data_IF_997893354794
#
_entry.id   IF_997893354794
#
_cell.length_a   1.000
_cell.length_b   1.000
_cell.length_c   1.000
_cell.angle_alpha   90.00
_cell.angle_beta   90.00
_cell.angle_gamma   90.00
#
_symmetry.space_group_name_H-M   'P 1'
#
loop_
_entity.id
_entity.type
_entity.pdbx_description
1 polymer ?
#
# COMPACT_ATOMS: atom_id res chain seq x y z
N UNK A 1 21.52 12.14 -8.81
CA UNK A 1 21.41 12.27 -7.41
C UNK A 1 21.15 13.13 -6.97
N UNK A 2 19.83 13.78 -6.74
CA UNK A 2 20.03 15.40 -6.07
C UNK A 2 20.05 15.23 -4.75
N UNK A 3 21.38 15.83 -4.26
CA UNK A 3 21.70 15.78 -2.87
C UNK A 3 20.84 17.08 -2.12
N UNK A 4 19.73 17.79 -2.54
CA UNK A 4 18.86 18.65 -2.00
C UNK A 4 17.85 17.65 -1.66
N UNK A 5 16.85 17.25 -2.47
CA UNK A 5 15.88 16.47 -1.68
C UNK A 5 16.52 14.98 -0.40
N UNK A 6 17.53 14.48 -0.82
CA UNK A 6 18.04 13.78 0.02
C UNK A 6 18.33 14.15 1.66
N UNK A 7 18.67 15.27 1.51
CA UNK A 7 18.89 16.27 2.80
C UNK A 7 17.47 16.58 3.47
N UNK A 8 16.57 17.15 2.77
CA UNK A 8 14.85 17.54 3.19
C UNK A 8 14.60 16.08 3.75
N UNK A 9 14.92 15.09 3.08
CA UNK A 9 13.85 13.72 3.41
C UNK A 9 14.87 13.18 4.82
N UNK A 10 16.33 13.59 4.78
CA UNK A 10 16.64 12.99 6.08
C UNK A 10 16.21 13.72 7.27
N UNK A 11 16.38 14.98 7.24
CA UNK A 11 16.07 16.17 8.12
C UNK A 11 14.31 15.52 8.59
N UNK A 12 13.57 15.23 7.84
CA UNK A 12 11.95 14.96 8.00
C UNK A 12 11.59 13.84 8.47
N UNK A 13 12.61 12.44 8.42
CA UNK A 13 12.64 11.25 8.81
C UNK A 13 13.08 11.62 10.23
N UNK A 14 14.24 12.72 10.45
CA UNK A 14 14.71 12.90 12.21
C UNK A 14 13.45 13.04 12.50
N UNK A 15 12.92 13.84 12.31
CA UNK A 15 11.78 14.63 13.02
C UNK A 15 10.61 13.76 13.05
N UNK A 16 10.58 13.37 12.27
CA UNK A 16 8.82 12.68 11.99
C UNK A 16 8.73 11.47 12.54
N UNK A 17 9.46 10.50 11.67
CA UNK A 17 9.35 9.23 11.70
C UNK A 17 9.12 7.99 12.54
N UNK A 18 10.20 7.85 13.35
CA UNK A 18 9.36 7.39 15.02
C UNK A 18 8.59 8.06 15.53
N UNK A 19 7.97 8.95 15.54
CA UNK A 19 6.53 9.59 16.31
C UNK A 19 5.35 9.25 15.74
N UNK A 20 5.36 9.02 13.94
CA UNK A 20 4.35 8.67 13.03
C UNK A 20 4.38 7.50 12.92
N UNK A 21 5.30 6.68 12.74
CA UNK A 21 5.27 5.10 13.05
C UNK A 21 4.73 4.49 14.61
N UNK A 22 4.76 5.43 15.88
CA UNK A 22 4.56 4.39 16.84
C UNK A 22 2.93 4.71 17.05
N UNK A 23 2.64 6.10 16.51
CA UNK A 23 1.23 6.70 16.60
C UNK A 23 0.29 5.95 15.54
N UNK A 24 0.70 5.41 14.80
CA UNK A 24 0.12 4.44 13.39
C UNK A 24 -0.10 2.79 13.93
N UNK A 25 1.23 2.06 14.75
CA UNK A 25 1.62 1.50 15.40
C UNK A 25 0.45 1.02 16.50
N UNK A 26 0.19 2.16 17.60
CA UNK A 26 -0.81 2.38 18.39
C UNK A 26 -2.07 2.76 18.11
N UNK A 27 -2.42 3.22 17.22
CA UNK A 27 -4.04 3.64 16.32
C UNK A 27 -4.29 1.92 16.21
N UNK A 28 -3.61 0.87 15.16
CA UNK A 28 -3.80 -0.73 14.84
C UNK A 28 -3.68 -1.40 16.74
N UNK A 29 -3.53 -1.05 17.43
CA UNK A 29 -3.40 -1.89 18.61
C UNK A 29 -4.37 -2.24 18.85
N UNK A 30 -4.51 -3.60 18.63
CA UNK A 30 -6.17 -4.37 18.81
C UNK A 30 -6.76 -4.48 17.58
N UNK A 31 -6.66 -3.70 16.61
CA UNK A 31 -7.47 -3.87 15.05
C UNK A 31 -6.33 -5.30 14.94
N UNK A 32 -6.77 -6.06 13.96
CA UNK A 32 -6.09 -7.14 13.23
C UNK A 32 -6.72 -6.94 11.50
N UNK A 33 -5.75 -6.07 11.27
CA UNK A 33 -5.73 -5.48 9.68
C UNK A 33 -4.18 -5.93 9.27
N UNK A 34 -3.50 -6.71 9.32
CA UNK A 34 -1.85 -6.53 9.00
C UNK A 34 -1.63 -6.30 7.72
N UNK A 35 -2.51 -6.25 6.61
CA UNK A 35 -1.95 -5.31 5.24
C UNK A 35 -2.11 -3.89 4.97
N UNK A 36 -2.71 -3.24 6.38
CA UNK A 36 -2.59 -1.74 6.23
C UNK A 36 -2.21 -1.27 7.90
N UNK A 37 -1.20 -2.25 8.48
CA UNK A 37 -0.51 -1.61 9.66
C UNK A 37 0.31 -0.70 9.17
N UNK A 38 1.01 -0.49 10.85
CA UNK A 38 2.49 0.70 10.51
C UNK A 38 3.12 0.55 9.70
N UNK A 39 3.50 -0.72 9.35
CA UNK A 39 4.28 -1.60 8.21
C UNK A 39 4.01 -1.27 6.54
N UNK A 40 2.78 -1.02 6.80
CA UNK A 40 2.51 -0.53 5.25
C UNK A 40 2.13 1.24 4.97
N UNK A 41 2.25 1.50 6.20
CA UNK A 41 2.48 3.15 6.35
C UNK A 41 3.84 3.31 5.85
N UNK A 42 4.60 2.81 6.67
CA UNK A 42 6.01 2.76 6.27
C UNK A 42 6.83 1.93 5.15
N UNK A 43 6.07 1.37 3.98
CA UNK A 43 6.44 1.17 2.47
C UNK A 43 5.76 2.46 2.29
N UNK A 44 4.64 2.93 1.93
CA UNK A 44 4.28 4.07 1.31
C UNK A 44 4.82 4.80 1.29
N UNK A 45 5.45 5.33 3.01
CA UNK A 45 6.37 6.56 2.62
C UNK A 45 8.02 6.35 1.64
N UNK A 46 8.09 4.63 1.92
CA UNK A 46 9.42 4.37 1.14
C UNK A 46 9.57 4.61 -0.65
N UNK A 47 8.20 4.21 -0.81
CA UNK A 47 7.70 4.43 -1.99
C UNK A 47 7.52 5.91 -2.54
N UNK A 48 7.04 6.94 -1.45
CA UNK A 48 6.97 8.42 -1.65
C UNK A 48 8.71 9.05 -1.76
N UNK A 49 9.31 8.10 -0.65
CA UNK A 49 11.03 8.45 -1.62
C UNK A 49 11.54 8.50 -2.56
N UNK A 50 11.21 7.15 -3.38
CA UNK A 50 11.87 6.64 -4.63
C UNK A 50 11.28 8.10 -5.94
N UNK A 51 9.47 7.99 -5.39
CA UNK A 51 9.08 9.56 -5.96
C UNK A 51 9.88 10.45 -6.14
N UNK A 52 10.05 11.20 -4.98
CA UNK A 52 10.68 12.24 -4.58
C UNK A 52 11.95 12.20 -5.19
N UNK A 53 13.11 11.49 -5.47
CA UNK A 53 14.17 11.25 -5.80
C UNK A 53 14.38 11.46 -7.29
N UNK A 54 13.67 10.34 -8.14
CA UNK A 54 13.00 10.77 -9.70
C UNK A 54 12.01 11.83 -9.71
N UNK A 55 11.34 12.55 -9.73
CA UNK A 55 10.93 13.53 -10.13
C UNK A 55 11.74 14.78 -10.16
N UNK A 56 12.15 14.73 -8.94
CA UNK A 56 12.77 16.43 -8.35
C UNK A 56 14.92 15.92 -9.31
N UNK A 57 14.52 15.25 -10.24
CA UNK A 57 16.33 15.26 -10.85
C UNK A 57 15.99 15.80 -12.19
N UNK A 58 16.56 17.14 -12.58
CA UNK A 58 17.29 17.53 -12.21
C UNK A 58 17.00 19.06 -10.98
N UNK A 59 15.53 19.80 -11.52
CA UNK A 59 14.89 20.66 -11.48
C UNK A 59 14.53 20.62 -9.48
N UNK A 60 15.02 21.06 -8.41
CA UNK A 60 14.05 20.89 -7.43
C UNK A 60 13.01 21.91 -7.09
N UNK A 61 11.61 21.23 -7.11
CA UNK A 61 10.32 22.26 -6.96
C UNK A 61 9.93 21.62 -5.55
N UNK A 62 10.20 20.33 -5.27
CA UNK A 62 9.80 19.95 -3.55
C UNK A 62 11.00 20.90 -2.91
N UNK A 63 10.26 21.15 -1.67
CA UNK A 63 10.65 22.13 -0.42
C UNK A 63 10.59 21.06 0.72
N UNK A 64 11.18 21.52 1.71
CA UNK A 64 11.05 20.77 3.14
C UNK A 64 9.22 20.52 4.07
N UNK A 65 8.67 21.68 3.52
CA UNK A 65 7.33 21.91 3.99
C UNK A 65 6.93 20.89 3.26
N UNK A 66 6.62 20.28 1.60
CA UNK A 66 6.03 19.51 1.31
C UNK A 66 6.52 17.94 1.58
N UNK A 67 7.65 17.82 1.56
CA UNK A 67 8.44 16.55 2.32
C UNK A 67 7.61 16.14 4.00
N UNK A 68 7.59 16.99 4.42
CA UNK A 68 6.94 17.18 5.63
C UNK A 68 5.30 16.97 5.86
N UNK A 69 4.99 17.41 4.90
CA UNK A 69 3.38 17.28 4.16
C UNK A 69 3.23 15.93 3.96
N UNK A 70 4.11 15.37 3.21
CA UNK A 70 3.92 13.75 2.23
C UNK A 70 4.15 13.09 3.93
N UNK A 71 4.86 13.07 4.43
CA UNK A 71 5.27 12.01 5.00
C UNK A 71 4.27 11.46 6.26
N UNK A 72 4.00 13.04 6.62
CA UNK A 72 2.41 12.75 7.46
C UNK A 72 1.08 12.30 7.23
N UNK A 73 0.77 12.40 5.97
CA UNK A 73 0.27 11.62 5.29
C UNK A 73 0.15 10.17 4.69
N UNK A 74 1.25 9.91 4.50
CA UNK A 74 1.98 8.37 4.22
C UNK A 74 1.62 7.83 5.44
N UNK A 75 1.59 8.37 6.63
CA UNK A 75 1.53 7.77 7.83
C UNK A 75 -0.27 7.85 8.25
N UNK A 76 -0.74 8.93 8.07
CA UNK A 76 -2.54 8.88 8.59
C UNK A 76 -3.58 8.52 7.47
N UNK A 77 -2.91 8.25 5.65
CA UNK A 77 -4.06 8.12 5.02
C UNK A 77 -4.94 6.95 5.51
N UNK A 78 -4.50 6.02 5.49
CA UNK A 78 -5.07 4.62 6.06
C UNK A 78 -5.34 4.88 7.78
N UNK A 79 -5.02 5.56 8.58
CA UNK A 79 -5.31 5.50 9.85
C UNK A 79 -6.85 5.12 10.45
N UNK A 80 -7.79 5.71 9.39
CA UNK A 80 -8.82 5.36 9.53
C UNK A 80 -9.57 4.41 10.01
N UNK A 81 -8.68 3.31 8.74
CA UNK A 81 -8.53 1.70 8.91
C UNK A 81 -8.66 0.81 10.51
N UNK A 82 -8.61 1.39 10.97
CA UNK A 82 -8.16 1.53 12.73
C UNK A 82 -9.97 1.38 13.35
N UNK A 83 -10.27 2.57 13.02
CA UNK A 83 -11.91 2.82 13.40
C UNK A 83 -12.97 1.83 12.73
N UNK A 84 -12.86 1.96 11.45
CA UNK A 84 -13.94 1.33 10.14
C UNK A 84 -13.40 0.65 8.85
N UNK A 85 -14.32 -0.65 8.21
CA UNK A 85 -13.61 -1.17 7.14
C UNK A 85 -14.41 -0.54 5.82
N UNK A 86 -15.21 0.68 6.02
CA UNK A 86 -15.79 1.57 5.15
C UNK A 86 -14.74 1.68 4.15
N UNK A 87 -14.97 1.85 2.42
CA UNK A 87 -14.35 2.51 1.81
C UNK A 87 -14.45 4.55 2.33
N UNK A 88 -15.01 4.52 3.26
CA UNK A 88 -15.06 6.27 3.72
C UNK A 88 -14.39 6.58 5.13
N UNK A 89 -13.03 5.70 4.92
CA UNK A 89 -11.81 5.90 6.15
C UNK A 89 -11.28 6.71 6.28
N UNK A 90 -10.88 7.44 5.16
CA UNK A 90 -10.20 9.04 4.76
C UNK A 90 -10.09 10.16 5.85
N UNK A 91 -11.98 10.00 6.13
CA UNK A 91 -12.66 11.15 7.11
C UNK A 91 -12.01 10.87 8.65
N UNK A 92 -12.57 9.69 9.29
CA UNK A 92 -11.32 9.32 10.17
C UNK A 92 -10.17 9.09 10.61
N UNK A 93 -9.24 8.97 9.46
CA UNK A 93 -7.80 9.21 9.19
C UNK A 93 -7.57 10.94 9.30
N UNK A 94 -8.45 12.03 8.98
CA UNK A 94 -8.02 13.26 9.29
C UNK A 94 -8.08 13.37 10.00
N UNK A 95 -9.69 13.05 10.80
CA UNK A 95 -9.72 13.38 12.20
C UNK A 95 -8.63 13.06 13.36
N UNK A 96 -8.43 11.84 13.12
CA UNK A 96 -7.12 11.06 13.62
C UNK A 96 -5.40 11.71 13.78
N UNK A 97 -5.57 12.64 12.52
CA UNK A 97 -4.39 13.46 12.34
C UNK A 97 -4.47 14.58 13.00
N UNK A 98 -5.54 15.13 12.80
CA UNK A 98 -6.02 16.44 13.49
C UNK A 98 -5.87 16.38 14.69
N UNK A 99 -6.38 15.28 15.54
CA UNK A 99 -6.50 15.24 16.92
C UNK A 99 -4.70 15.54 17.47
N UNK A 100 -4.59 14.00 16.33
CA UNK A 100 -2.91 14.18 16.71
C UNK A 100 -2.08 15.12 17.32
N UNK A 101 -1.93 16.27 16.26
CA UNK A 101 -1.33 17.73 16.76
C UNK A 101 -1.71 18.55 17.50
N UNK A 102 -3.59 18.16 17.81
CA UNK A 102 -3.85 18.93 18.63
C UNK A 102 -3.29 18.81 19.98
N UNK A 103 -2.99 17.36 20.13
CA UNK A 103 -2.58 17.39 21.20
C UNK A 103 -1.33 17.08 21.55
N UNK A 104 -0.34 17.97 21.08
CA UNK A 104 1.31 18.04 21.12
C UNK A 104 1.73 19.54 21.21
N UNK A 105 2.71 19.55 21.74
CA UNK A 105 3.12 20.96 22.29
C UNK A 105 3.94 21.59 20.94
N UNK A 106 4.31 20.64 19.92
CA UNK A 106 5.34 21.06 18.66
C UNK A 106 4.14 22.13 17.86
N UNK A 107 4.92 22.02 16.96
CA UNK A 107 4.79 23.41 16.05
C UNK A 107 3.68 22.62 14.93
N UNK A 108 2.66 23.05 14.60
CA UNK A 108 1.78 22.14 13.09
C UNK A 108 2.77 22.87 12.15
N UNK A 109 3.08 21.98 11.15
CA UNK A 109 3.34 21.43 9.98
C UNK A 109 2.90 22.94 9.22
N UNK A 110 3.60 23.65 8.33
CA UNK A 110 3.31 24.39 7.13
C UNK A 110 2.11 24.04 6.45
N UNK A 111 2.21 22.95 5.65
CA UNK A 111 1.25 22.08 4.56
C UNK A 111 0.62 21.06 5.62
N UNK A 112 0.37 21.32 6.89
CA UNK A 112 -0.75 20.37 7.76
C UNK A 112 -2.36 20.39 7.25
N UNK A 113 -2.81 21.17 6.44
CA UNK A 113 -4.05 21.40 6.01
C UNK A 113 -3.98 20.44 4.22
N UNK A 114 -3.06 20.70 3.98
CA UNK A 114 -2.94 19.85 2.21
C UNK A 114 -2.51 17.98 2.51
N UNK A 115 -1.88 18.08 3.88
CA UNK A 115 -1.33 16.79 3.98
C UNK A 115 -3.49 16.28 4.87
N UNK A 116 -3.70 16.99 5.55
CA UNK A 116 -4.88 16.57 5.55
C UNK A 116 -6.15 16.48 4.92
N UNK A 117 -6.22 17.10 4.01
CA UNK A 117 -6.99 16.44 2.12
C UNK A 117 -6.58 15.62 1.66
N UNK A 118 -5.18 15.52 1.52
CA UNK A 118 -4.80 14.18 1.22
C UNK A 118 -4.95 13.12 1.55
N UNK A 119 -5.11 12.85 3.03
CA UNK A 119 -5.69 11.79 3.95
C UNK A 119 -6.88 11.73 3.58
N UNK A 120 -7.87 12.98 3.38
CA UNK A 120 -9.38 12.16 3.67
C UNK A 120 -9.61 12.10 2.20
N UNK A 121 -8.92 12.60 0.52
CA UNK A 121 -8.93 12.33 -0.04
C UNK A 121 -8.71 11.46 -1.43
N UNK A 122 -7.02 10.81 -0.63
CA UNK A 122 -6.28 9.59 -1.15
C UNK A 122 -7.10 8.20 -2.06
N UNK A 123 -8.65 7.66 -1.63
CA UNK A 123 -8.78 6.59 -2.16
C UNK A 123 -9.93 7.56 -2.95
N UNK A 124 -9.72 8.54 -3.32
CA UNK A 124 -11.38 8.52 -4.52
C UNK A 124 -10.39 8.64 -5.41
N UNK A 125 -10.62 7.74 -6.65
CA UNK A 125 -10.28 7.45 -7.62
C UNK A 125 -10.90 8.28 -9.23
N UNK A 126 -11.78 9.26 -9.44
CA UNK A 126 -11.50 10.06 -9.84
C UNK A 126 -10.59 11.03 -10.33
N UNK A 127 -10.87 10.67 -11.91
CA UNK A 127 -9.39 11.38 -12.37
C UNK A 127 -9.53 12.98 -12.28
N UNK A 128 -10.78 13.84 -11.68
CA UNK A 128 -11.04 15.11 -11.28
C UNK A 128 -10.62 15.38 -9.99
N UNK A 129 -9.59 14.58 -9.27
CA UNK A 129 -9.57 14.93 -8.24
C UNK A 129 -8.14 14.68 -7.77
N UNK A 130 -6.95 14.31 -8.57
CA UNK A 130 -6.07 14.61 -7.79
C UNK A 130 -4.81 14.61 -9.54
N UNK A 131 -4.11 15.69 -9.35
CA UNK A 131 -3.18 15.87 -10.47
C UNK A 131 -1.95 15.23 -10.11
N UNK A 132 -1.70 14.47 -11.62
CA UNK A 132 -0.02 14.05 -11.45
C UNK A 132 1.00 14.41 -11.51
N UNK A 133 2.31 13.59 -10.88
CA UNK A 133 3.20 14.08 -10.92
C UNK A 133 3.80 14.26 -12.19
N UNK A 134 3.91 16.05 -12.56
CA UNK A 134 4.21 16.24 -14.12
C UNK A 134 4.91 17.27 -13.84
N UNK A 135 6.33 17.03 -15.04
CA UNK A 135 7.64 17.73 -14.86
C UNK A 135 7.23 19.41 -15.25
N UNK A 136 7.84 20.19 -14.05
CA UNK A 136 7.67 21.39 -14.06
C UNK A 136 6.80 22.20 -13.29
N UNK A 137 5.96 21.11 -13.02
CA UNK A 137 4.63 21.67 -12.01
C UNK A 137 4.92 21.34 -10.79
N UNK A 138 4.29 22.56 -10.09
CA UNK A 138 4.11 22.33 -8.17
C UNK A 138 3.29 20.86 -8.03
N UNK A 139 3.94 19.90 -7.18
CA UNK A 139 3.35 18.73 -7.00
C UNK A 139 2.52 18.89 -5.76
N UNK A 140 1.25 18.16 -6.12
CA UNK A 140 0.23 17.64 -4.64
C UNK A 140 0.48 17.07 -4.03
N UNK A 141 0.56 16.88 -2.63
CA UNK A 141 0.40 15.85 -1.60
C UNK A 141 -0.43 14.44 -1.91
N UNK A 142 -1.58 15.13 -2.32
CA UNK A 142 -2.40 13.85 -3.18
C UNK A 142 -1.85 13.06 -4.17
N UNK A 143 -1.11 13.47 -5.02
CA UNK A 143 -0.85 12.83 -6.22
C UNK A 143 0.20 12.12 -5.74
N UNK A 144 1.23 12.52 -5.16
CA UNK A 144 2.19 11.58 -4.61
C UNK A 144 1.84 10.28 -3.27
N UNK A 145 1.15 10.97 -2.55
CA UNK A 145 0.30 9.57 -1.42
C UNK A 145 -0.61 8.64 -2.38
N UNK A 146 -1.31 9.21 -3.61
CA UNK A 146 -2.32 8.27 -4.14
C UNK A 146 -1.42 7.33 -5.05
N UNK A 147 -0.54 7.62 -5.41
CA UNK A 147 0.58 6.86 -6.78
C UNK A 147 1.21 5.89 -5.50
N UNK A 148 2.05 6.59 -4.51
CA UNK A 148 2.49 5.79 -3.97
C UNK A 148 1.89 4.27 -2.82
N UNK A 149 0.10 4.66 -2.35
CA UNK A 149 -0.63 3.55 -2.01
C UNK A 149 -0.92 2.79 -3.24
N UNK A 150 -1.48 2.88 -4.30
CA UNK A 150 -1.56 2.41 -5.31
C UNK A 150 -0.15 1.49 -5.82
N UNK A 151 0.74 1.88 -5.83
CA UNK A 151 2.16 0.65 -5.91
C UNK A 151 2.46 0.20 -5.29
N UNK A 152 2.06 0.17 -3.94
CA UNK A 152 2.12 -0.82 -2.73
C UNK A 152 0.88 -2.02 -3.11
N UNK A 153 -0.16 -1.78 -3.53
CA UNK A 153 -1.02 -2.70 -4.04
C UNK A 153 -0.71 -3.85 -5.08
N UNK A 154 0.50 -3.64 -5.39
CA UNK A 154 0.94 -4.86 -6.22
C UNK A 154 1.88 -6.22 -5.73
N UNK A 155 2.17 -7.01 -6.88
CA UNK A 155 3.42 -8.11 -6.00
C UNK A 155 2.59 -8.77 -5.00
N UNK A 156 3.33 -9.48 -4.51
CA UNK A 156 2.76 -10.46 -3.49
C UNK A 156 1.70 -10.06 -2.30
N UNK A 157 2.66 -8.68 -1.76
CA UNK A 157 1.95 -7.73 -0.75
C UNK A 157 0.33 -7.44 -1.10
N UNK A 158 0.53 -6.70 -2.65
CA UNK A 158 -0.62 -6.33 -3.37
C UNK A 158 -1.83 -7.86 -3.30
N UNK A 159 -1.25 -9.25 -3.32
CA UNK A 159 -2.05 -10.50 -3.90
C UNK A 159 -2.42 -10.10 -2.06
N UNK A 160 -2.02 -10.44 -1.03
CA UNK A 160 -2.31 -10.51 0.41
C UNK A 160 -3.49 -9.59 0.64
N UNK A 161 -2.97 -7.92 0.23
CA UNK A 161 -3.93 -7.08 0.83
C UNK A 161 -4.94 -6.76 0.15
N UNK A 162 -5.13 -7.54 -1.05
CA UNK A 162 -6.44 -7.37 -2.19
C UNK A 162 -7.42 -8.96 -1.51
N UNK A 163 -7.17 -10.19 -0.84
CA UNK A 163 -7.76 -11.09 -0.44
C UNK A 163 -7.84 -10.76 1.22
N UNK A 164 -7.29 -10.22 1.69
CA UNK A 164 -7.85 -9.99 3.15
C UNK A 164 -8.59 -8.64 3.06
N UNK A 165 -8.75 -7.93 2.21
CA UNK A 165 -9.72 -6.71 2.42
C UNK A 165 -11.15 -6.99 2.03
N UNK A 166 -11.02 -7.60 0.52
CA UNK A 166 -12.30 -8.02 0.14
C UNK A 166 -12.83 -9.19 0.46
N UNK A 167 -12.52 -10.19 1.14
CA UNK A 167 -12.78 -11.43 2.25
C UNK A 167 -13.44 -10.59 3.19
N UNK A 168 -12.73 -9.74 3.89
CA UNK A 168 -13.20 -8.97 5.28
C UNK A 168 -14.89 -8.32 4.18
N UNK A 169 -14.78 -7.86 3.18
CA UNK A 169 -16.07 -7.54 2.28
C UNK A 169 -17.08 -8.24 1.65
N UNK A 170 -16.67 -9.26 2.16
CA UNK A 170 -17.40 -10.91 1.99
C UNK A 170 -17.78 -11.44 0.34
N UNK A 171 -16.85 -10.31 -0.56
CA UNK A 171 -16.67 -10.89 -2.01
C UNK A 171 -16.52 -12.20 -2.14
N UNK A 172 -17.80 -12.84 -2.89
CA UNK A 172 -17.36 -14.37 -3.24
C UNK A 172 -16.36 -14.41 -4.10
N UNK A 173 -16.32 -15.84 -3.78
CA UNK A 173 -15.23 -16.43 -4.17
C UNK A 173 -14.42 -15.94 -6.02
N UNK A 174 -15.76 -16.62 -6.43
CA UNK A 174 -16.46 -16.50 -8.05
C UNK A 174 -15.89 -14.77 -8.22
N UNK A 175 -16.21 -13.75 -7.64
CA UNK A 175 -15.83 -12.66 -8.53
C UNK A 175 -14.65 -12.40 -7.81
N UNK A 176 -13.93 -12.78 -7.15
CA UNK A 176 -12.63 -11.99 -6.28
C UNK A 176 -11.45 -11.75 -7.23
N UNK A 177 -11.18 -12.66 -7.89
CA UNK A 177 -10.29 -12.15 -9.22
C UNK A 177 -10.27 -11.47 -9.72
N UNK A 178 -11.65 -11.65 -10.98
CA UNK A 178 -12.08 -10.36 -11.52
C UNK A 178 -11.77 -9.24 -11.33
N UNK A 179 -12.49 -9.07 -9.94
CA UNK A 179 -12.56 -7.50 -9.52
C UNK A 179 -11.54 -6.76 -9.00
N UNK A 180 -10.31 -7.97 -8.57
CA UNK A 180 -9.22 -7.28 -8.39
C UNK A 180 -8.47 -6.60 -9.73
N UNK A 181 -8.57 -7.81 -10.78
CA UNK A 181 -7.97 -7.37 -11.58
C UNK A 181 -7.97 -6.27 -12.27
N UNK A 182 -9.62 -5.96 -12.43
CA UNK A 182 -10.35 -4.87 -12.90
C UNK A 182 -9.40 -3.69 -12.07
N UNK A 183 -9.29 -4.08 -10.66
CA UNK A 183 -9.09 -2.78 -9.77
C UNK A 183 -8.00 -2.44 -9.80
N UNK A 184 -6.70 -3.22 -10.02
CA UNK A 184 -5.37 -3.25 -10.35
C UNK A 184 -5.00 -2.73 -11.60
N UNK A 185 -5.55 -2.99 -12.53
CA UNK A 185 -5.69 -2.62 -13.87
C UNK A 185 -5.97 -1.34 -14.23
N UNK A 186 -6.70 -0.46 -13.59
CA UNK A 186 -7.34 0.82 -13.57
C UNK A 186 -6.55 1.65 -12.61
N UNK A 187 -5.86 1.18 -11.46
CA UNK A 187 -4.75 2.13 -10.69
C UNK A 187 -3.87 2.13 -11.53
N UNK A 188 -2.94 0.69 -12.37
CA UNK A 188 -1.90 1.28 -12.93
C UNK A 188 -2.07 1.45 -14.33
N UNK A 189 -2.93 1.50 -14.89
CA UNK A 189 -3.27 2.42 -15.91
C UNK A 189 -3.42 4.37 -15.65
N UNK A 190 -3.96 4.26 -14.16
CA UNK A 190 -3.94 5.74 -13.70
C UNK A 190 -2.83 6.22 -13.40
N UNK A 191 -1.97 5.40 -12.65
CA UNK A 191 -0.63 5.49 -12.09
C UNK A 191 0.44 6.38 -13.80
N UNK A 192 0.18 5.38 -15.14
CA UNK A 192 0.81 5.91 -15.86
C UNK A 192 0.65 7.04 -16.85
N UNK A 193 -0.50 7.28 -16.79
CA UNK A 193 -1.30 8.67 -16.61
C UNK A 193 -0.66 9.94 -16.00
N UNK A 194 -0.25 9.67 -14.76
CA UNK A 194 -0.07 10.08 -13.38
C UNK A 194 0.92 10.44 -12.95
N UNK A 195 1.97 9.27 -13.56
CA UNK A 195 3.20 9.66 -12.99
C UNK A 195 4.42 9.52 -14.06
N UNK A 196 4.07 10.54 -14.98
CA UNK A 196 4.80 10.54 -16.79
C UNK A 196 6.75 11.26 -15.48
N UNK A 197 6.82 12.04 -14.38
CA UNK A 197 7.99 12.20 -13.99
C UNK A 197 8.63 11.10 -13.38
N UNK A 198 8.32 9.70 -13.13
CA UNK A 198 8.89 9.18 -12.53
C UNK A 198 8.95 7.40 -13.21
N UNK A 199 9.71 7.78 -14.73
CA UNK A 199 9.45 6.48 -15.26
C UNK A 199 9.94 5.19 -15.16
N UNK A 200 11.28 5.76 -13.99
CA UNK A 200 11.89 4.39 -13.86
C UNK A 200 11.20 3.68 -12.33
N UNK A 201 10.67 4.26 -11.46
CA UNK A 201 9.89 3.95 -10.60
C UNK A 201 8.54 2.82 -11.29
N UNK A 202 7.72 3.52 -12.40
CA UNK A 202 6.82 2.73 -12.72
C UNK A 202 6.75 1.76 -13.37
N UNK A 203 8.58 1.41 -14.59
CA UNK A 203 9.12 0.33 -14.70
C UNK A 203 9.29 -0.95 -13.47
N UNK A 204 10.04 -0.23 -12.63
CA UNK A 204 10.20 -1.12 -11.41
C UNK A 204 9.16 -1.63 -10.88
N UNK A 205 8.32 -1.30 -10.82
CA UNK A 205 6.57 -2.02 -10.19
C UNK A 205 5.98 -2.15 -11.52
N UNK A 206 6.37 -2.38 -12.16
CA UNK A 206 5.58 -3.20 -13.81
C UNK A 206 5.22 -4.69 -13.78
N UNK A 207 6.38 -5.24 -13.34
CA UNK A 207 7.38 -6.78 -12.87
C UNK A 207 5.90 -7.11 -11.39
N UNK A 208 5.78 -6.05 -10.88
CA UNK A 208 4.99 -6.57 -9.19
C UNK A 208 3.20 -6.62 -9.76
N UNK A 209 2.52 -5.47 -10.85
CA UNK A 209 2.07 -5.38 -11.34
C UNK A 209 1.63 -6.88 -12.49
N UNK A 210 2.60 -7.20 -13.16
CA UNK A 210 2.02 -8.20 -13.57
C UNK A 210 1.99 -9.72 -12.86
N UNK A 211 2.71 -10.10 -11.58
CA UNK A 211 2.90 -10.66 -11.12
C UNK A 211 1.54 -11.07 -10.26
N UNK A 212 0.74 -9.50 -10.06
CA UNK A 212 -0.81 -9.92 -9.20
C UNK A 212 -1.61 -10.38 -10.41
N UNK A 213 -1.49 -9.59 -11.77
CA UNK A 213 -2.61 -9.98 -13.00
C UNK A 213 -2.34 -11.33 -13.29
N UNK A 214 -1.42 -12.14 -13.36
CA UNK A 214 -0.94 -13.49 -14.14
C UNK A 214 -1.37 -14.08 -12.80
N UNK A 215 -1.26 -14.03 -11.17
CA UNK A 215 -1.97 -15.05 -10.33
C UNK A 215 -3.36 -14.83 -10.86
N UNK A 216 -4.01 -13.76 -10.58
CA UNK A 216 -5.57 -13.62 -10.35
C UNK A 216 -5.97 -14.76 -11.53
N UNK A 217 -4.99 -14.47 -12.50
CA UNK A 217 -5.30 -15.00 -14.13
C UNK A 217 -5.81 -16.42 -13.77
N UNK A 218 -4.96 -17.22 -13.17
CA UNK A 218 -4.48 -18.37 -12.87
C UNK A 218 -5.31 -18.92 -11.91
N UNK A 219 -5.57 -17.80 -10.74
CA UNK A 219 -6.60 -18.20 -9.90
C UNK A 219 -8.56 -18.42 -9.86
N UNK A 220 -8.46 -17.82 -11.35
CA UNK A 220 -9.74 -17.55 -11.86
C UNK A 220 -9.93 -19.11 -12.93
N UNK A 221 -9.03 -19.45 -13.72
CA UNK A 221 -8.58 -20.34 -14.35
C UNK A 221 -8.79 -21.94 -13.40
N UNK A 222 -8.19 -21.96 -12.72
CA UNK A 222 -8.66 -23.00 -11.52
C UNK A 222 -9.67 -23.06 -10.90
N UNK A 223 -10.26 -21.68 -10.72
CA UNK A 223 -11.69 -21.85 -9.97
C UNK A 223 -12.76 -22.56 -11.03
N UNK A 224 -12.80 -22.36 -11.87
CA UNK A 224 -13.70 -23.28 -13.26
C UNK A 224 -13.72 -24.75 -13.24
N UNK A 225 -12.70 -25.11 -12.38
CA UNK A 225 -12.19 -26.46 -13.33
C UNK A 225 -12.81 -27.17 -11.53
N UNK A 226 -12.28 -26.51 -10.38
CA UNK A 226 -12.66 -26.91 -9.37
C UNK A 226 -14.33 -27.00 -8.91
N UNK A 227 -14.70 -28.28 -8.48
CA UNK A 227 -16.11 -28.56 -7.92
C UNK A 227 -16.31 -28.21 -6.60
N UNK A 228 -15.36 -28.04 -5.86
CA UNK A 228 -15.59 -27.71 -4.41
C UNK A 228 -14.24 -26.41 -3.85
N UNK A 229 -14.55 -25.27 -5.01
CA UNK A 229 -13.31 -24.77 -4.48
C UNK A 229 -13.00 -23.77 -3.34
N UNK A 230 -13.32 -24.19 -1.92
CA UNK A 230 -13.55 -23.73 -0.72
C UNK A 230 -12.23 -24.90 -0.11
N UNK A 231 -12.32 -25.59 -0.27
CA UNK A 231 -11.29 -26.94 -0.11
C UNK A 231 -10.13 -27.21 -0.52
N UNK A 232 -10.03 -26.98 -1.73
CA UNK A 232 -8.60 -27.08 -2.03
C UNK A 232 -7.53 -26.31 -1.11
N UNK A 233 -6.46 -26.64 -1.17
CA UNK A 233 -5.47 -26.61 -0.62
C UNK A 233 -4.22 -26.28 -1.35
N UNK A 234 -3.96 -26.62 -2.65
CA UNK A 234 -3.08 -26.30 -3.48
C UNK A 234 -3.15 -25.25 -4.44
N UNK A 235 -2.08 -24.86 -5.23
CA UNK A 235 -2.31 -24.00 -6.73
C UNK A 235 -2.51 -22.14 -6.45
N UNK A 236 -3.11 -21.65 -6.93
CA UNK A 236 -3.63 -20.43 -6.40
C UNK A 236 -4.53 -20.07 -6.12
N UNK A 237 -5.40 -21.05 -5.80
CA UNK A 237 -6.88 -21.24 -4.79
C UNK A 237 -6.56 -21.86 -3.64
N UNK A 238 -5.34 -22.18 -3.37
CA UNK A 238 -4.97 -22.82 -2.28
C UNK A 238 -4.19 -21.87 -1.53
N UNK A 239 -3.55 -20.99 -2.33
CA UNK A 239 -3.06 -19.45 -1.41
C UNK A 239 -4.06 -18.61 -0.89
N UNK A 240 -5.25 -18.46 -1.76
CA UNK A 240 -6.01 -17.63 -1.37
C UNK A 240 -6.91 -18.41 -0.27
N UNK A 241 -7.18 -19.77 -0.14
CA UNK A 241 -7.56 -20.27 1.04
C UNK A 241 -7.13 -20.55 2.36
N UNK A 242 -5.69 -20.49 1.95
CA UNK A 242 -4.70 -20.36 3.44
C UNK A 242 -4.59 -18.71 3.91
N UNK A 243 -4.78 -18.11 3.12
CA UNK A 243 -4.98 -16.21 3.60
C UNK A 243 -6.23 -16.52 4.09
N UNK A 244 -7.66 -16.89 3.88
CA UNK A 244 -8.48 -16.30 4.06
C UNK A 244 -8.86 -17.41 5.51
N UNK A 245 -8.62 -18.93 5.33
CA UNK A 245 -8.96 -19.61 6.25
C UNK A 245 -7.70 -19.52 7.59
N UNK A 246 -6.61 -19.45 7.62
CA UNK A 246 -5.62 -19.10 8.15
C UNK A 246 -5.37 -17.95 8.86
N UNK A 247 -4.80 -16.96 7.82
CA UNK A 247 -4.53 -15.32 8.18
C UNK A 247 -5.39 -14.94 8.68
N UNK A 248 -6.52 -14.77 8.14
CA UNK A 248 -7.75 -14.08 8.59
C UNK A 248 -8.65 -14.90 10.36
N UNK A 249 -9.29 -16.35 9.83
CA UNK A 249 -10.01 -16.77 10.37
C UNK A 249 -8.91 -16.91 11.81
N UNK A 250 -7.40 -17.27 11.69
CA UNK A 250 -6.73 -17.69 13.41
C UNK A 250 -5.96 -16.33 13.42
N UNK A 251 -5.77 -15.18 13.00
CA UNK A 251 -5.29 -13.91 12.45
C UNK A 251 -3.62 -14.17 12.86
N UNK A 252 -3.14 -14.93 12.19
CA UNK A 252 -2.05 -14.61 11.48
C UNK A 252 -1.41 -13.83 10.85
N UNK A 253 -0.48 -13.08 11.19
CA UNK A 253 0.60 -12.31 10.64
C UNK A 253 0.77 -12.79 9.32
N UNK A 254 1.04 -12.09 8.05
CA UNK A 254 1.42 -12.57 6.65
C UNK A 254 2.73 -12.95 6.80
N UNK A 255 3.60 -12.48 7.30
CA UNK A 255 5.19 -12.62 7.29
C UNK A 255 5.40 -14.53 8.05
N UNK A 256 4.15 -14.89 8.79
CA UNK A 256 4.18 -16.76 9.46
C UNK A 256 3.71 -17.10 8.80
N UNK A 257 2.57 -16.79 7.84
CA UNK A 257 1.53 -18.01 7.85
C UNK A 257 2.39 -19.41 6.48
N UNK A 258 3.37 -19.13 5.99
CA UNK A 258 4.74 -20.14 5.75
C UNK A 258 4.77 -21.36 7.02
N UNK A 259 5.00 -20.76 8.33
CA UNK A 259 5.14 -22.31 9.19
C UNK A 259 3.43 -23.02 9.34
N UNK A 260 2.30 -22.73 8.57
CA UNK A 260 1.25 -23.30 8.70
C UNK A 260 0.96 -24.09 7.30
N UNK A 261 1.63 -23.54 6.57
CA UNK A 261 1.52 -24.51 4.72
C UNK A 261 2.02 -25.74 5.37
N UNK A 262 0.90 -26.94 4.59
CA UNK A 262 0.90 -28.42 5.64
C UNK A 262 2.57 -28.66 3.95
N UNK A 263 3.00 -29.42 4.73
CA UNK A 263 4.62 -29.71 3.92
C UNK A 263 3.92 -31.24 2.85
N UNK A 264 2.87 -31.59 3.17
CA UNK A 264 2.09 -32.57 2.54
C UNK A 264 1.24 -32.36 1.42
N UNK A 265 1.16 -30.97 1.29
CA UNK A 265 0.46 -30.54 0.35
C UNK A 265 0.99 -30.16 -1.05
N UNK A 266 0.93 -31.23 -1.92
CA UNK A 266 1.21 -31.19 -3.79
C UNK A 266 1.33 -29.97 -4.25
N UNK A 267 2.37 -29.36 -4.64
CA UNK A 267 2.61 -28.34 -5.51
C UNK A 267 3.36 -27.38 -4.74
N UNK A 268 4.21 -26.95 -5.36
CA UNK A 268 5.04 -25.34 -4.95
C UNK A 268 4.53 -24.18 -4.93
N UNK A 269 3.37 -23.88 -5.79
CA UNK A 269 3.19 -22.73 -6.01
C UNK A 269 2.47 -21.88 -4.47
N UNK A 270 1.95 -23.06 -3.51
CA UNK A 270 1.33 -22.03 -2.74
C UNK A 270 3.14 -21.90 -1.29
N UNK A 271 3.93 -22.74 -1.29
CA UNK A 271 4.90 -22.20 -0.69
C UNK A 271 5.84 -21.36 -0.99
N UNK A 272 5.95 -21.19 -2.31
CA UNK A 272 6.53 -20.45 -3.21
C UNK A 272 6.07 -18.86 -3.08
N UNK A 273 4.65 -19.02 -2.92
CA UNK A 273 3.98 -17.88 -2.94
C UNK A 273 4.46 -17.27 -1.21
N UNK A 274 4.42 -17.79 -0.40
CA UNK A 274 4.71 -17.34 0.76
C UNK A 274 6.08 -17.02 1.47
N UNK A 275 7.02 -17.90 0.36
CA UNK A 275 8.29 -17.34 0.44
C UNK A 275 8.56 -15.92 0.11
N UNK A 276 7.95 -15.87 -1.29
CA UNK A 276 8.23 -14.77 -1.66
C UNK A 276 7.38 -13.43 -1.11
N UNK A 277 6.30 -13.85 -0.24
CA UNK A 277 5.37 -12.41 0.56
C UNK A 277 6.50 -12.03 1.41
N UNK A 278 7.29 -13.42 2.41
CA UNK A 278 8.05 -13.36 3.47
C UNK A 278 9.44 -12.66 2.77
N UNK A 279 9.63 -12.57 1.25
CA UNK A 279 11.02 -11.85 1.55
C UNK A 279 10.46 -9.98 1.29
N UNK A 280 9.30 -10.14 -0.30
CA UNK A 280 8.73 -8.87 -0.09
C UNK A 280 8.53 -8.69 1.17
N UNK A 281 8.18 -8.91 2.37
CA UNK A 281 7.90 -8.22 3.74
C UNK A 281 9.44 -7.62 4.61
N UNK A 282 10.18 -8.25 4.24
CA UNK A 282 11.46 -8.41 4.99
C UNK A 282 12.30 -7.18 4.20
N UNK A 283 12.22 -6.94 2.83
CA UNK A 283 13.21 -6.46 1.99
C UNK A 283 12.51 -4.67 2.21
N UNK A 284 11.03 -4.54 1.91
CA UNK A 284 10.26 -3.28 2.47
C UNK A 284 10.77 -2.58 1.44
N UNK A 285 10.83 -2.66 0.06
CA UNK A 285 11.74 -1.75 -1.34
C UNK A 285 12.97 -1.35 -0.87
N UNK A 286 13.46 -1.56 0.46
CA UNK A 286 15.02 -1.63 -0.01
C UNK A 286 16.27 -1.80 -0.97
N UNK A 287 15.68 -2.89 -2.11
CA UNK A 287 16.26 -3.26 -3.02
C UNK A 287 15.83 -2.51 -4.30
N UNK A 288 14.93 -1.57 -4.36
CA UNK A 288 14.06 -0.49 -5.23
C UNK A 288 14.99 0.81 -5.10
N UNK A 289 15.88 1.54 -3.91
CA UNK A 289 16.60 2.07 -3.89
C UNK A 289 17.82 2.45 -4.50
#
# INVERSE_FOLDING_TARGET
>A
MNKHIDICIAAIEEKWLTPLYEACRQGFRGRHLPSHDHSHHSRVWNICKLLLRESNDPDPVVDQDFVEGLIIAAFFHDAGMAETSSPAHGKPGRALCTSWFENRIQEKPALLEEALEAIEYHDKKDASVYRGIIPGKKPEILGYLSIADDLDAFGHIGIYRYVEIYTERELPLSSLGTQIMRNASMRFTNIGKSCCACPHTLRAFKARYDTLINFFDRYNQQLLIEENPREIRSGYLGVVNHIRQIGMGRRIKPGNLWMHVDKHVPGCVVRDFFDALQADLKDGYKNLC
#
